data_IF_782823211814
#
_entry.id   IF_782823211814
#
_cell.length_a   1.000
_cell.length_b   1.000
_cell.length_c   1.000
_cell.angle_alpha   90.00
_cell.angle_beta   90.00
_cell.angle_gamma   90.00
#
_symmetry.space_group_name_H-M   'P 1'
#
loop_
_entity.id
_entity.type
_entity.pdbx_description
1 polymer ?
#
# COMPACT_ATOMS: atom_id res chain seq x y z
N UNK A 1 35.15 2.07 -4.97
CA UNK A 1 33.90 1.40 -5.24
C UNK A 1 32.91 1.31 -3.39
N UNK A 2 32.36 2.55 -4.31
CA UNK A 2 31.25 3.35 -3.42
C UNK A 2 29.66 3.28 -3.50
N UNK A 3 28.62 2.18 -3.52
CA UNK A 3 27.43 2.41 -3.74
C UNK A 3 26.87 3.88 -3.31
N UNK A 4 26.90 4.28 -2.46
CA UNK A 4 26.03 5.91 -2.03
C UNK A 4 26.37 6.60 -2.77
N UNK A 5 27.00 7.13 -3.92
CA UNK A 5 27.21 7.90 -4.69
C UNK A 5 26.63 7.77 -6.06
N UNK A 6 26.61 6.38 -6.54
CA UNK A 6 26.47 5.81 -7.87
C UNK A 6 24.46 5.54 -7.45
N UNK A 7 23.92 5.13 -6.12
CA UNK A 7 22.64 5.83 -5.61
C UNK A 7 22.05 6.89 -5.48
N UNK A 8 22.76 7.92 -5.40
CA UNK A 8 22.61 9.43 -5.31
C UNK A 8 22.26 9.58 -7.00
N UNK A 9 23.16 9.34 -7.73
CA UNK A 9 23.78 10.04 -9.01
C UNK A 9 21.56 9.02 -9.59
N UNK A 10 21.47 7.85 -9.32
CA UNK A 10 20.55 6.94 -10.40
C UNK A 10 19.22 8.18 -9.78
N UNK A 11 19.12 8.04 -8.47
CA UNK A 11 17.86 8.63 -7.43
C UNK A 11 17.50 10.35 -8.13
N UNK A 12 18.53 11.11 -8.50
CA UNK A 12 18.47 12.49 -9.10
C UNK A 12 18.54 12.50 -10.34
N UNK A 13 18.57 11.55 -10.93
CA UNK A 13 18.32 11.28 -12.43
C UNK A 13 17.04 12.03 -12.70
N UNK A 14 16.85 12.45 -13.92
CA UNK A 14 15.91 12.90 -14.45
C UNK A 14 15.02 12.05 -15.12
N UNK A 15 15.28 10.88 -15.49
CA UNK A 15 14.91 9.80 -16.07
C UNK A 15 14.23 8.77 -14.66
N UNK A 16 14.74 9.27 -13.20
CA UNK A 16 14.03 8.26 -12.22
C UNK A 16 13.17 9.14 -11.68
N UNK A 17 13.24 10.36 -11.84
CA UNK A 17 12.26 11.65 -11.25
C UNK A 17 11.27 11.84 -12.21
N UNK A 18 10.81 11.14 -13.57
CA UNK A 18 10.13 11.20 -14.35
C UNK A 18 8.76 11.29 -13.82
N UNK A 19 7.99 12.39 -14.06
CA UNK A 19 6.18 11.78 -13.57
C UNK A 19 5.76 10.77 -14.37
N UNK A 20 4.73 10.10 -13.98
CA UNK A 20 3.49 9.46 -14.45
C UNK A 20 2.37 10.03 -15.39
N UNK A 21 2.54 11.39 -15.30
CA UNK A 21 1.29 11.92 -15.67
C UNK A 21 1.41 12.00 -17.19
N UNK A 22 -0.48 11.58 -17.45
CA UNK A 22 -0.70 11.44 -18.88
C UNK A 22 -0.73 12.59 -19.82
N UNK A 23 -0.22 12.43 -21.04
CA UNK A 23 0.11 13.71 -21.91
C UNK A 23 -0.28 12.95 -23.30
N UNK A 24 -1.85 13.41 -23.81
CA UNK A 24 -2.22 12.55 -25.15
C UNK A 24 -1.68 12.62 -26.02
N UNK A 25 -0.78 13.94 -26.26
CA UNK A 25 -0.22 14.77 -27.72
C UNK A 25 1.07 13.22 -27.70
N UNK A 26 1.56 13.34 -26.35
CA UNK A 26 2.62 12.41 -26.25
C UNK A 26 2.18 10.88 -26.30
N UNK A 27 1.07 10.68 -25.69
CA UNK A 27 0.76 9.32 -26.12
C UNK A 27 0.13 8.75 -27.48
N UNK A 28 0.07 10.08 -28.36
CA UNK A 28 -0.53 9.47 -29.86
C UNK A 28 0.93 9.32 -30.62
N UNK A 29 2.02 10.34 -30.00
CA UNK A 29 2.97 10.17 -31.24
C UNK A 29 3.94 8.51 -30.26
N UNK A 30 3.92 8.81 -29.07
CA UNK A 30 5.02 6.95 -28.41
C UNK A 30 3.74 6.24 -27.65
N UNK A 31 2.87 5.52 -28.43
CA UNK A 31 2.04 4.95 -27.32
C UNK A 31 2.74 3.58 -26.41
N UNK A 32 3.91 3.28 -27.35
CA UNK A 32 4.64 2.40 -26.69
C UNK A 32 5.53 2.92 -25.42
N UNK A 33 5.50 4.07 -25.03
CA UNK A 33 6.88 4.52 -24.00
C UNK A 33 7.71 4.10 -24.51
N UNK A 34 8.48 4.34 -25.91
CA UNK A 34 10.05 4.22 -26.34
C UNK A 34 11.00 4.82 -26.21
N UNK A 35 10.12 5.86 -25.62
CA UNK A 35 11.34 7.65 -25.68
C UNK A 35 11.21 7.79 -24.58
N UNK A 36 10.97 7.31 -23.84
CA UNK A 36 10.28 7.52 -22.28
C UNK A 36 10.04 8.75 -21.64
N UNK A 37 8.68 8.64 -22.17
CA UNK A 37 8.37 10.63 -22.53
C UNK A 37 7.64 10.53 -20.49
N UNK A 38 7.61 9.67 -20.83
CA UNK A 38 6.58 9.50 -18.66
C UNK A 38 7.29 8.13 -18.20
N UNK A 39 7.21 8.25 -16.92
CA UNK A 39 7.18 7.10 -16.36
C UNK A 39 6.16 6.23 -16.25
N UNK A 40 6.38 4.81 -16.26
CA UNK A 40 5.34 3.60 -16.40
C UNK A 40 5.08 3.19 -15.09
N UNK A 41 3.89 3.34 -14.86
CA UNK A 41 3.63 3.20 -13.41
C UNK A 41 3.51 1.43 -13.07
N UNK A 42 3.76 0.96 -12.04
CA UNK A 42 4.71 -0.22 -11.92
C UNK A 42 3.84 -0.52 -10.85
N UNK A 43 3.41 -1.89 -10.98
CA UNK A 43 3.19 -2.14 -9.49
C UNK A 43 3.89 -2.86 -8.45
N UNK A 44 3.94 -2.49 -7.25
CA UNK A 44 5.04 -3.00 -5.76
C UNK A 44 4.68 -4.54 -6.26
N UNK A 45 6.21 -5.02 -5.75
CA UNK A 45 6.02 -6.44 -5.62
C UNK A 45 5.87 -6.60 -3.95
N UNK A 46 5.38 -8.19 -3.92
CA UNK A 46 4.71 -8.70 -2.84
C UNK A 46 5.12 -7.86 -1.70
N UNK A 47 6.62 -8.39 -1.22
CA UNK A 47 7.26 -8.05 -0.39
C UNK A 47 6.86 -6.43 0.29
N UNK A 48 7.17 -5.48 -0.73
CA UNK A 48 6.82 -4.10 -0.54
C UNK A 48 5.27 -3.75 -0.12
N UNK A 49 4.46 -4.36 -0.84
CA UNK A 49 3.13 -3.99 -0.48
C UNK A 49 2.96 -4.40 1.31
N UNK A 50 3.17 -5.20 1.86
CA UNK A 50 3.01 -6.23 2.82
C UNK A 50 3.89 -4.88 4.01
N UNK A 51 5.09 -4.90 3.54
CA UNK A 51 6.19 -4.07 4.28
C UNK A 51 5.40 -2.56 4.81
N UNK A 52 4.97 -1.98 3.16
CA UNK A 52 4.40 -0.74 3.56
C UNK A 52 3.21 -0.93 4.41
N UNK A 53 2.06 -1.78 4.01
CA UNK A 53 1.20 -2.04 5.11
C UNK A 53 1.36 -1.89 6.60
N UNK A 54 2.49 -2.82 6.79
CA UNK A 54 3.20 -2.32 8.43
C UNK A 54 3.53 -1.62 8.87
N UNK A 55 4.26 -0.81 7.90
CA UNK A 55 5.38 0.86 7.81
C UNK A 55 4.37 1.60 8.21
N UNK A 56 3.41 2.21 7.39
CA UNK A 56 2.05 3.25 7.52
C UNK A 56 1.70 2.83 8.70
N UNK A 57 1.13 2.03 8.98
CA UNK A 57 0.39 1.27 10.47
C UNK A 57 1.36 1.57 11.32
N UNK A 58 2.48 1.63 11.67
CA UNK A 58 3.51 2.06 12.48
C UNK A 58 3.61 0.19 12.96
N UNK A 59 3.24 -0.70 12.36
CA UNK A 59 2.91 -2.51 13.34
C UNK A 59 4.27 -2.97 12.90
N UNK A 60 5.03 -2.29 11.97
CA UNK A 60 6.54 -3.13 11.46
C UNK A 60 7.57 -3.15 12.62
N UNK A 61 7.77 -4.00 12.93
CA UNK A 61 9.11 -4.62 14.07
C UNK A 61 10.41 -4.24 12.89
N UNK A 62 11.16 -3.28 13.48
CA UNK A 62 12.23 -3.00 12.40
C UNK A 62 13.80 -3.80 12.60
N UNK A 63 13.21 -4.67 13.79
CA UNK A 63 14.45 -5.42 14.14
C UNK A 63 15.10 -6.19 12.97
N UNK A 64 16.32 -6.08 13.17
CA UNK A 64 17.34 -6.69 11.66
C UNK A 64 17.93 -8.09 12.46
N UNK A 65 18.26 -9.00 11.63
CA UNK A 65 19.22 -10.30 11.55
C UNK A 65 18.12 -11.12 12.47
N UNK A 66 18.20 -12.61 12.76
CA UNK A 66 18.03 -13.79 13.10
C UNK A 66 17.44 -14.67 12.06
N UNK A 67 16.52 -15.53 12.76
CA UNK A 67 16.15 -16.69 11.80
C UNK A 67 14.91 -16.35 10.63
N UNK A 68 14.98 -16.78 9.81
CA UNK A 68 13.48 -16.41 9.15
C UNK A 68 12.28 -17.32 9.46
N UNK A 69 11.05 -17.07 9.53
CA UNK A 69 9.96 -17.53 10.21
C UNK A 69 8.58 -17.97 9.35
N UNK A 70 7.92 -19.12 8.77
CA UNK A 70 6.51 -19.37 8.51
C UNK A 70 5.35 -18.65 8.82
N UNK A 71 5.74 -18.08 10.40
CA UNK A 71 4.73 -17.63 10.74
C UNK A 71 3.48 -16.34 9.38
N UNK A 72 2.65 -16.65 9.31
CA UNK A 72 1.94 -15.13 8.81
C UNK A 72 1.77 -13.96 9.30
N UNK A 73 1.62 -14.10 10.75
CA UNK A 73 1.41 -12.74 11.63
C UNK A 73 2.89 -12.12 11.93
N UNK A 74 3.90 -12.61 11.68
CA UNK A 74 4.82 -12.11 12.03
C UNK A 74 4.85 -10.07 11.19
N UNK A 75 5.38 -9.59 12.37
CA UNK A 75 5.62 -8.20 12.23
C UNK A 75 6.52 -7.41 11.89
N UNK A 76 8.06 -8.59 11.42
CA UNK A 76 8.46 -7.54 10.51
C UNK A 76 8.71 -8.23 9.31
N UNK A 77 9.56 -7.43 8.70
CA UNK A 77 10.31 -7.27 7.01
C UNK A 77 9.61 -8.59 6.33
N UNK A 78 8.69 -8.33 5.58
CA UNK A 78 8.54 -9.88 4.56
C UNK A 78 10.00 -10.51 4.36
N UNK A 79 11.01 -9.94 4.16
CA UNK A 79 12.46 -10.38 3.53
C UNK A 79 13.00 -11.39 4.53
N UNK A 80 12.06 -11.77 5.78
CA UNK A 80 11.88 -12.61 7.09
C UNK A 80 11.09 -14.19 6.73
N UNK A 81 10.51 -14.04 5.85
CA UNK A 81 10.17 -15.32 5.86
C UNK A 81 10.84 -16.53 4.79
N UNK A 82 10.58 -17.36 5.83
CA UNK A 82 11.62 -18.59 5.17
C UNK A 82 11.12 -19.03 3.73
N UNK A 83 11.62 -19.36 2.77
CA UNK A 83 10.93 -20.21 1.76
C UNK A 83 10.94 -21.54 1.83
N UNK A 84 9.52 -22.21 1.95
CA UNK A 84 9.40 -23.43 2.09
C UNK A 84 8.59 -24.10 1.25
N UNK A 85 9.60 -24.52 0.09
CA UNK A 85 8.19 -24.86 -0.82
C UNK A 85 6.75 -26.10 -0.70
N UNK A 86 7.31 -26.56 0.55
CA UNK A 86 5.42 -27.58 0.91
C UNK A 86 4.40 -26.16 1.91
N UNK A 87 5.12 -25.27 2.36
CA UNK A 87 4.16 -23.67 2.98
C UNK A 87 4.44 -22.75 2.12
N UNK A 88 4.00 -22.05 1.00
CA UNK A 88 3.94 -20.84 0.48
C UNK A 88 3.27 -19.96 1.48
N UNK A 89 3.62 -18.47 1.29
CA UNK A 89 2.41 -17.60 2.34
C UNK A 89 1.39 -17.39 1.39
N UNK A 90 0.57 -17.28 1.84
CA UNK A 90 -0.38 -17.23 0.85
C UNK A 90 -0.50 -15.34 0.40
N UNK A 91 -0.46 -14.54 1.38
CA UNK A 91 -0.64 -12.96 0.74
C UNK A 91 0.85 -12.71 -0.34
N UNK A 92 2.08 -13.59 -0.03
CA UNK A 92 2.92 -13.44 -0.84
C UNK A 92 2.97 -13.58 -2.47
N UNK A 93 2.11 -15.31 -2.52
CA UNK A 93 1.39 -15.76 -3.68
C UNK A 93 0.84 -14.92 -4.50
N UNK A 94 -0.04 -14.36 -3.88
CA UNK A 94 -2.00 -13.31 -4.36
C UNK A 94 -0.52 -12.45 -4.92
N UNK A 95 -0.06 -12.03 -4.65
CA UNK A 95 1.28 -10.76 -5.24
C UNK A 95 2.36 -10.78 -6.27
N UNK A 96 2.56 -12.36 -6.56
CA UNK A 96 3.19 -12.81 -7.43
C UNK A 96 4.61 -12.64 -6.96
N UNK A 97 4.52 -13.33 -5.97
CA UNK A 97 6.18 -13.49 -4.96
C UNK A 97 6.73 -14.68 -6.34
N UNK A 98 8.43 -14.35 -6.43
CA UNK A 98 8.65 -16.20 -7.15
C UNK A 98 8.55 -16.92 -6.44
N UNK A 99 7.91 -18.22 -7.61
CA UNK A 99 7.32 -19.87 -7.32
C UNK A 99 8.75 -20.36 -6.68
N UNK A 100 9.22 -21.30 -5.81
CA UNK A 100 10.95 -21.37 -5.50
C UNK A 100 10.95 -22.76 -6.49
N UNK A 101 9.90 -23.29 -7.06
CA UNK A 101 10.13 -24.30 -7.50
C UNK A 101 10.75 -24.07 -9.26
N UNK A 102 10.69 -22.94 -9.47
CA UNK A 102 10.72 -22.73 -11.05
C UNK A 102 11.57 -21.44 -10.96
N UNK A 103 13.29 -21.49 -11.92
CA UNK A 103 13.68 -19.91 -11.93
C UNK A 103 13.20 -19.09 -12.52
N UNK A 104 13.16 -17.90 -12.13
CA UNK A 104 12.32 -16.96 -13.18
C UNK A 104 13.47 -16.19 -13.40
N UNK A 105 13.21 -15.67 -14.55
CA UNK A 105 14.35 -14.49 -15.46
C UNK A 105 13.52 -12.38 -14.59
N UNK A 106 12.37 -13.19 -14.52
CA UNK A 106 11.44 -11.72 -14.55
C UNK A 106 10.41 -12.11 -13.26
N UNK A 107 10.03 -11.53 -12.57
CA UNK A 107 8.66 -11.53 -11.82
C UNK A 107 7.20 -11.18 -12.68
N UNK A 108 6.65 -12.12 -12.98
CA UNK A 108 5.25 -11.38 -12.96
C UNK A 108 4.20 -10.78 -12.33
N UNK A 109 3.70 -9.71 -13.08
CA UNK A 109 2.91 -8.24 -12.44
C UNK A 109 1.46 -8.80 -12.76
N UNK A 110 0.81 -9.76 -12.23
CA UNK A 110 -0.74 -9.92 -12.60
C UNK A 110 -1.58 -9.26 -11.90
N UNK A 111 -2.62 -8.51 -12.64
CA UNK A 111 -3.74 -7.81 -11.73
C UNK A 111 -4.87 -9.05 -12.31
N UNK A 112 -5.63 -9.26 -10.83
CA UNK A 112 -6.40 -10.47 -10.53
C UNK A 112 -7.53 -9.61 -9.55
N UNK A 113 -9.03 -10.20 -9.27
CA UNK A 113 -9.61 -9.77 -7.93
C UNK A 113 -9.43 -9.95 -6.88
N UNK A 114 -8.69 -11.11 -6.77
CA UNK A 114 -8.67 -11.70 -5.62
C UNK A 114 -7.56 -10.56 -4.79
N UNK A 115 -6.30 -9.74 -5.71
CA UNK A 115 -5.48 -9.06 -4.67
C UNK A 115 -6.54 -7.32 -4.05
N UNK A 116 -7.29 -6.85 -4.99
CA UNK A 116 -8.77 -6.20 -4.51
C UNK A 116 -9.55 -6.48 -3.45
N UNK A 117 -9.47 -7.95 -2.99
CA UNK A 117 -10.63 -8.46 -1.92
C UNK A 117 -9.41 -9.01 -0.92
N UNK A 118 -8.38 -8.86 -1.23
CA UNK A 118 -7.45 -8.76 0.26
C UNK A 118 -7.88 -7.90 0.68
N UNK A 119 -7.49 -6.54 0.22
CA UNK A 119 -7.57 -5.53 0.99
C UNK A 119 -8.62 -5.13 1.64
N UNK A 120 -9.87 -5.41 1.25
CA UNK A 120 -11.55 -5.57 1.49
C UNK A 120 -11.56 -6.57 3.00
N UNK A 121 -11.11 -7.66 2.68
CA UNK A 121 -11.43 -9.12 3.70
C UNK A 121 -10.35 -9.34 4.62
N UNK A 122 -9.18 -8.88 4.50
CA UNK A 122 -7.53 -9.71 5.38
C UNK A 122 -8.01 -9.28 6.55
N UNK A 123 -7.70 -10.31 7.53
CA UNK A 123 -7.52 -9.51 8.79
C UNK A 123 -6.16 -8.96 9.40
N UNK A 124 -5.14 -8.72 8.57
CA UNK A 124 -3.70 -8.46 8.71
C UNK A 124 -3.73 -6.75 8.19
N UNK A 125 -4.68 -6.51 7.22
CA UNK A 125 -5.38 -5.39 6.75
C UNK A 125 -6.25 -4.82 7.81
N UNK A 126 -6.89 -5.31 8.26
CA UNK A 126 -8.29 -4.37 9.05
C UNK A 126 -7.48 -4.40 10.11
N UNK A 127 -6.15 -5.04 10.72
CA UNK A 127 -5.35 -4.83 12.12
C UNK A 127 -4.50 -3.58 11.73
N UNK A 128 -3.86 -3.72 10.13
CA UNK A 128 -3.63 -2.15 9.99
C UNK A 128 -4.46 -0.96 10.36
N UNK A 129 -5.38 -1.14 9.60
CA UNK A 129 -6.57 -0.20 9.39
C UNK A 129 -6.71 0.61 11.30
N UNK A 130 -7.11 -0.75 11.57
CA UNK A 130 -7.10 -0.42 12.86
C UNK A 130 -6.17 0.54 14.06
N UNK A 131 -4.93 -0.02 13.43
CA UNK A 131 -3.78 0.52 14.29
C UNK A 131 -3.62 1.99 13.76
N UNK A 132 -3.87 2.47 12.48
CA UNK A 132 -4.40 3.69 11.71
C UNK A 132 -5.19 4.80 12.33
N UNK A 133 -6.73 3.77 12.44
CA UNK A 133 -7.74 4.58 13.06
C UNK A 133 -7.28 5.41 14.55
N UNK A 134 -5.83 4.53 15.51
CA UNK A 134 -5.91 5.02 16.80
C UNK A 134 -5.14 6.29 17.15
N UNK A 135 -4.69 6.38 16.46
CA UNK A 135 -3.73 7.45 15.59
C UNK A 135 -4.86 9.27 15.61
N UNK A 136 -5.45 8.13 14.30
CA UNK A 136 -6.26 9.12 13.61
C UNK A 136 -7.46 9.92 14.81
N UNK A 137 -7.84 9.40 15.50
CA UNK A 137 -8.88 9.62 16.24
C UNK A 137 -8.19 10.68 17.22
N UNK A 138 -6.81 11.03 17.39
CA UNK A 138 -6.47 12.17 18.44
C UNK A 138 -6.52 13.47 17.96
N UNK A 139 -6.61 13.38 15.59
CA UNK A 139 -6.92 14.94 15.21
C UNK A 139 -7.59 14.95 15.51
N UNK A 140 -8.04 16.43 15.24
CA UNK A 140 -9.64 17.17 15.30
C UNK A 140 -10.01 17.16 14.44
N UNK A 141 -11.32 15.91 14.19
CA UNK A 141 -12.80 16.21 13.65
C UNK A 141 -12.36 14.98 11.82
N UNK A 142 -12.71 15.47 10.87
CA UNK A 142 -12.83 14.57 9.80
C UNK A 142 -11.78 14.85 8.89
N UNK A 143 -11.79 16.22 8.50
CA UNK A 143 -10.73 16.85 7.84
C UNK A 143 -9.39 16.68 8.34
N UNK A 144 -8.84 16.75 8.48
CA UNK A 144 -7.65 16.50 9.47
C UNK A 144 -7.35 15.23 9.43
N UNK A 145 -8.31 13.79 10.20
CA UNK A 145 -8.07 12.70 10.38
C UNK A 145 -7.72 12.29 8.81
N UNK A 146 -8.57 12.82 8.05
CA UNK A 146 -8.76 12.88 6.37
C UNK A 146 -7.40 13.02 5.48
N UNK A 147 -6.73 14.02 5.65
CA UNK A 147 -5.76 14.80 5.32
C UNK A 147 -4.50 13.99 5.88
N UNK A 148 -4.32 13.22 7.30
CA UNK A 148 -3.04 13.01 7.73
C UNK A 148 -3.25 11.30 7.17
N UNK A 149 -4.53 10.80 7.05
CA UNK A 149 -4.86 9.46 5.81
C UNK A 149 -4.43 9.40 5.04
N UNK A 150 -4.61 10.01 3.80
CA UNK A 150 -4.21 10.68 2.36
C UNK A 150 -2.15 10.80 2.52
N UNK A 151 -2.17 11.34 3.82
CA UNK A 151 -0.31 11.81 3.93
C UNK A 151 0.26 10.53 4.02
N UNK A 152 0.18 9.50 5.05
CA UNK A 152 0.69 8.78 5.47
C UNK A 152 0.23 7.40 4.20
N UNK A 153 -0.58 7.15 4.05
CA UNK A 153 -0.82 5.84 3.09
C UNK A 153 -0.61 6.08 2.05
N UNK A 154 -0.88 7.38 1.28
CA UNK A 154 -0.89 8.20 -0.54
C UNK A 154 0.31 8.51 -0.71
N UNK A 155 1.08 9.34 0.32
CA UNK A 155 1.98 10.17 -0.10
C UNK A 155 1.65 11.42 -0.60
N UNK A 156 0.02 11.98 -0.42
CA UNK A 156 -0.17 13.09 -0.88
C UNK A 156 -1.38 13.91 -0.26
N UNK A 157 -1.83 14.81 -0.45
CA UNK A 157 -2.74 15.56 -0.01
C UNK A 157 -4.33 15.26 -0.37
N UNK A 158 -5.53 14.68 0.35
CA UNK A 158 -6.74 14.37 -0.81
C UNK A 158 -7.02 15.66 -1.31
N UNK A 159 -7.70 15.80 -2.79
CA UNK A 159 -8.34 16.71 -3.01
C UNK A 159 -9.46 17.21 -2.44
N UNK A 160 -10.14 18.28 -2.44
CA UNK A 160 -11.42 19.19 -2.45
C UNK A 160 -12.59 17.80 -2.29
N UNK A 161 -13.20 16.99 -3.86
CA UNK A 161 -13.32 15.84 -3.70
C UNK A 161 -13.46 14.87 -2.98
N UNK A 162 -12.43 14.90 -3.08
CA UNK A 162 -11.90 13.23 -2.01
C UNK A 162 -12.39 13.70 -0.75
N UNK A 163 -11.48 14.66 -0.28
CA UNK A 163 -12.33 15.48 1.76
C UNK A 163 -13.81 15.42 1.57
N UNK A 164 -14.39 15.64 0.76
CA UNK A 164 -15.88 15.75 0.84
C UNK A 164 -16.67 13.97 1.10
N UNK A 165 -15.96 13.15 -0.32
CA UNK A 165 -16.58 12.41 -0.30
C UNK A 165 -16.47 10.95 0.87
N UNK A 166 -15.04 11.39 0.88
CA UNK A 166 -14.66 10.66 2.40
C UNK A 166 -15.25 10.98 3.62
N UNK A 167 -15.16 12.35 4.00
CA UNK A 167 -16.29 12.93 5.40
C UNK A 167 -17.42 12.44 5.66
N UNK A 168 -18.26 12.61 3.84
CA UNK A 168 -19.56 12.07 3.82
C UNK A 168 -19.84 10.22 4.54
N UNK A 169 -18.68 9.58 3.46
CA UNK A 169 -18.41 8.24 4.12
C UNK A 169 -18.18 7.90 6.09
N UNK A 170 -17.52 8.93 6.18
CA UNK A 170 -17.28 8.63 8.02
C UNK A 170 -18.07 8.73 8.38
N UNK A 171 -19.29 9.66 8.17
CA UNK A 171 -19.90 10.14 8.88
C UNK A 171 -21.35 9.25 8.90
N UNK A 172 -21.60 8.39 7.55
CA UNK A 172 -22.41 6.91 7.25
C UNK A 172 -21.52 6.08 7.94
N UNK A 173 -20.62 5.81 7.98
CA UNK A 173 -19.92 4.59 9.27
C UNK A 173 -20.88 4.74 10.15
N UNK A 174 -20.02 6.01 10.88
CA UNK A 174 -20.46 6.15 11.80
C UNK A 174 -21.81 6.45 12.53
N UNK A 175 -22.80 6.09 11.94
CA UNK A 175 -24.11 6.13 12.28
C UNK A 175 -24.61 4.55 12.09
N UNK A 176 -24.11 4.42 10.95
CA UNK A 176 -24.34 2.75 10.59
C UNK A 176 -23.73 2.09 12.22
N UNK A 177 -22.89 2.26 12.50
CA UNK A 177 -22.39 1.44 14.06
C UNK A 177 -23.05 2.09 15.44
N UNK A 178 -23.11 2.81 14.97
CA UNK A 178 -24.18 3.46 15.98
C UNK A 178 -25.74 2.38 16.53
N UNK A 179 -26.23 2.48 14.80
CA UNK A 179 -27.29 1.88 14.91
C UNK A 179 -27.12 0.29 15.26
N UNK A 180 -25.97 -0.48 14.70
CA UNK A 180 -25.65 -1.45 15.36
C UNK A 180 -24.99 -1.88 16.68
N UNK A 181 -25.35 -0.87 17.73
CA UNK A 181 -24.63 -0.59 19.25
C UNK A 181 -23.37 -1.04 19.18
N UNK A 182 -22.89 -0.88 18.34
CA UNK A 182 -21.28 -1.18 18.06
C UNK A 182 -20.34 0.01 19.43
N UNK A 183 -19.56 -0.69 20.26
CA UNK A 183 -18.22 0.60 21.10
C UNK A 183 -17.09 1.30 19.77
N UNK A 184 -16.81 2.39 20.10
CA UNK A 184 -15.49 2.73 19.52
C UNK A 184 -16.04 3.09 18.26
N UNK A 185 -17.53 3.74 17.99
CA UNK A 185 -17.57 4.19 16.65
C UNK A 185 -17.00 5.13 15.86
N UNK A 186 -16.36 6.22 16.03
CA UNK A 186 -15.18 6.69 15.42
C UNK A 186 -14.30 5.94 15.30
N UNK A 187 -13.96 4.85 16.22
CA UNK A 187 -12.30 4.29 15.79
C UNK A 187 -12.76 3.41 14.45
N UNK A 188 -14.05 2.72 14.40
CA UNK A 188 -14.31 1.95 13.58
C UNK A 188 -14.58 2.30 12.05
N UNK A 189 -15.20 3.89 11.81
CA UNK A 189 -15.07 4.61 10.76
C UNK A 189 -14.03 4.70 10.42
N UNK A 190 -12.95 5.26 11.03
CA UNK A 190 -12.22 5.55 10.60
C UNK A 190 -10.88 4.77 9.95
N UNK A 191 -11.40 3.44 10.76
CA UNK A 191 -10.33 2.01 10.22
C UNK A 191 -11.14 2.16 8.77
N UNK A 192 -12.07 2.06 8.71
CA UNK A 192 -13.04 1.73 7.43
C UNK A 192 -12.44 2.99 6.24
N UNK A 193 -12.18 4.19 6.49
CA UNK A 193 -11.89 5.16 5.85
C UNK A 193 -10.09 4.47 5.82
N UNK A 194 -9.13 4.18 6.42
CA UNK A 194 -8.16 3.43 6.61
C UNK A 194 -7.78 2.19 5.67
N UNK A 195 -8.94 1.86 5.63
CA UNK A 195 -9.21 0.15 4.97
C UNK A 195 -9.14 0.90 3.31
N UNK A 196 -10.22 1.49 2.93
CA UNK A 196 -10.43 2.01 1.76
C UNK A 196 -9.37 2.57 1.40
N UNK A 197 -8.64 3.53 2.25
CA UNK A 197 -7.17 4.07 0.93
C UNK A 197 -6.25 2.67 0.48
N UNK A 198 -6.19 2.25 2.01
CA UNK A 198 -5.21 0.81 1.42
C UNK A 198 -5.40 0.30 0.20
N UNK A 199 -6.67 0.30 -0.24
CA UNK A 199 -7.16 -0.45 -1.24
C UNK A 199 -6.88 0.65 -2.63
N UNK A 200 -6.69 1.77 -2.60
CA UNK A 200 -6.35 2.66 -4.09
C UNK A 200 -5.05 2.22 -4.30
N UNK A 201 -5.13 2.40 -6.16
CA UNK A 201 -4.16 2.46 -6.77
C UNK A 201 -3.01 2.73 -6.19
N UNK A 202 -3.41 3.87 -6.22
CA UNK A 202 -1.98 4.78 -5.21
C UNK A 202 -1.06 3.97 -4.37
N UNK A 203 -1.57 3.43 -3.63
CA UNK A 203 -1.02 2.37 -2.72
C UNK A 203 -0.66 1.82 -2.97
N UNK A 204 -0.61 0.89 -3.83
CA UNK A 204 -0.09 -0.62 -4.71
C UNK A 204 1.05 -0.33 -6.28
N UNK A 205 1.18 0.97 -6.45
CA UNK A 205 1.42 1.75 -7.68
C UNK A 205 2.40 2.44 -7.41
N UNK A 206 3.32 2.69 -7.94
CA UNK A 206 4.45 3.53 -8.11
C UNK A 206 4.11 4.27 -9.13
N UNK A 207 3.56 5.58 -9.01
CA UNK A 207 2.97 6.54 -10.16
C UNK A 207 4.97 7.66 -10.42
#
# INVERSE_FOLDING_TARGET
WRLKPLHKKIILSATYRQSAAFDAAKMKADPQNKLHWRRTPRRLEAEAIRDSLLKVSGLLDSRMHGAGTLDIRMKRRSIYFMIKRSKLIPSMQLFDSPEPLVSQGNRHATIIAPQALMFMNNAQVREAALALATQFEKLPGNAAAISSGYQTIIGRKPTATELNSISAFIDTQENSYKTANQNNVRKLALADMAQVLFGLNEFIYVQ
#
